data_IF_802010524393
#
_entry.id   IF_802010524393
#
_cell.length_a   1.000
_cell.length_b   1.000
_cell.length_c   1.000
_cell.angle_alpha   90.00
_cell.angle_beta   90.00
_cell.angle_gamma   90.00
#
_symmetry.space_group_name_H-M   'P 1'
#
loop_
_entity.id
_entity.type
_entity.pdbx_description
1 polymer ?
#
# COMPACT_ATOMS: atom_id res chain seq x y z
N UNK A 1 12.42 47.44 -36.60
CA UNK A 1 12.64 47.06 -35.10
C UNK A 1 11.61 46.15 -34.55
N UNK A 2 12.62 44.98 -34.40
CA UNK A 2 12.65 44.76 -33.11
C UNK A 2 11.51 44.51 -32.05
N UNK A 3 10.98 43.81 -30.94
CA UNK A 3 11.63 42.47 -30.93
C UNK A 3 10.58 41.58 -30.23
N UNK A 4 10.76 39.86 -30.63
CA UNK A 4 10.06 39.07 -29.42
C UNK A 4 10.05 39.65 -28.32
N UNK A 5 8.98 39.55 -27.36
CA UNK A 5 9.00 38.46 -25.64
C UNK A 5 8.01 37.65 -25.54
N UNK A 6 8.92 36.68 -25.43
CA UNK A 6 8.67 35.00 -24.53
C UNK A 6 8.71 35.72 -23.69
N UNK A 7 7.99 35.16 -22.45
CA UNK A 7 8.45 34.95 -21.02
C UNK A 7 7.45 33.61 -20.66
N UNK A 8 8.13 32.16 -21.27
CA UNK A 8 9.03 31.44 -19.82
C UNK A 8 8.31 31.66 -18.53
N UNK A 9 7.92 30.03 -17.95
CA UNK A 9 6.98 29.90 -17.12
C UNK A 9 8.84 29.61 -16.23
N UNK A 10 8.51 29.79 -14.87
CA UNK A 10 9.47 29.83 -13.93
C UNK A 10 9.29 28.38 -13.33
N UNK A 11 9.73 27.35 -13.16
CA UNK A 11 9.79 26.39 -12.31
C UNK A 11 11.16 26.43 -11.35
N UNK A 12 10.33 27.00 -10.30
CA UNK A 12 11.29 26.93 -9.43
C UNK A 12 11.99 26.04 -9.02
N UNK A 13 13.54 26.16 -9.16
CA UNK A 13 14.29 25.15 -8.65
C UNK A 13 14.96 25.74 -7.33
N UNK A 14 14.70 25.04 -6.29
CA UNK A 14 15.87 24.81 -5.25
C UNK A 14 16.38 24.15 -5.01
N UNK A 15 17.84 25.07 -5.53
CA UNK A 15 19.44 25.06 -5.78
C UNK A 15 19.54 25.33 -4.04
N UNK A 16 20.03 24.71 -3.46
CA UNK A 16 21.37 25.00 -2.14
C UNK A 16 22.08 24.09 -2.77
N UNK A 17 23.19 24.76 -3.71
CA UNK A 17 24.42 24.51 -3.47
C UNK A 17 25.75 24.87 -2.78
N UNK A 18 26.51 24.26 -2.06
CA UNK A 18 27.67 24.59 -1.51
C UNK A 18 28.53 23.34 -1.14
N UNK A 19 29.66 23.07 -1.67
CA UNK A 19 30.76 22.64 -1.62
C UNK A 19 30.61 21.43 -2.46
N UNK A 20 31.87 21.26 -3.64
CA UNK A 20 32.20 20.38 -4.10
C UNK A 20 33.64 20.31 -3.27
N UNK A 21 33.78 18.50 -3.29
CA UNK A 21 35.00 17.78 -2.49
C UNK A 21 34.81 16.27 -3.62
N UNK A 22 35.94 16.50 -4.48
CA UNK A 22 35.86 15.27 -5.55
C UNK A 22 36.62 14.24 -4.22
N UNK A 23 36.44 13.03 -4.18
CA UNK A 23 37.37 11.74 -3.80
C UNK A 23 36.08 10.15 -4.66
N UNK A 24 37.07 9.84 -5.56
CA UNK A 24 36.68 8.74 -5.84
C UNK A 24 36.64 7.78 -4.74
N UNK A 25 35.60 7.26 -4.20
CA UNK A 25 35.18 6.05 -3.80
C UNK A 25 33.79 4.96 -4.82
N UNK A 26 34.03 4.19 -5.57
CA UNK A 26 33.14 3.47 -5.78
C UNK A 26 32.43 2.99 -4.73
N UNK A 27 31.63 4.06 -4.49
CA UNK A 27 30.13 3.32 -3.13
C UNK A 27 29.66 1.76 -3.88
N UNK A 28 29.94 1.11 -3.04
CA UNK A 28 29.61 -0.39 -3.29
C UNK A 28 28.25 0.00 -3.72
N UNK A 29 27.15 -0.10 -4.80
CA UNK A 29 26.24 -0.63 -5.47
C UNK A 29 25.41 -0.92 -4.05
N UNK A 30 24.89 -0.64 -3.16
CA UNK A 30 23.83 -0.80 -1.75
C UNK A 30 22.50 -1.15 -2.49
N UNK A 31 22.50 -2.12 -2.13
CA UNK A 31 21.25 -3.26 -2.37
C UNK A 31 19.96 -2.37 -2.49
N UNK A 32 20.07 -1.53 -1.44
CA UNK A 32 18.82 -0.79 -0.89
C UNK A 32 18.78 -1.29 0.14
N UNK A 33 18.08 -0.22 1.60
CA UNK A 33 17.24 -1.30 2.43
C UNK A 33 16.64 -2.16 1.72
N UNK A 34 16.36 -3.49 2.28
CA UNK A 34 15.64 -4.61 2.13
C UNK A 34 14.28 -4.57 2.49
N UNK A 35 12.64 -4.83 1.06
CA UNK A 35 11.65 -4.81 2.11
C UNK A 35 11.22 -5.21 3.14
N UNK A 36 10.80 -5.02 4.00
CA UNK A 36 10.35 -6.05 4.66
C UNK A 36 9.34 -7.23 4.34
N UNK A 37 8.04 -6.38 3.83
CA UNK A 37 7.00 -7.38 3.40
C UNK A 37 7.18 -7.99 2.26
N UNK A 38 6.23 -8.70 2.39
CA UNK A 38 5.91 -9.26 0.82
C UNK A 38 4.32 -9.20 0.26
N UNK A 39 3.66 -8.64 1.26
CA UNK A 39 2.07 -7.76 1.20
C UNK A 39 2.07 -7.18 0.63
N UNK A 40 1.05 -7.07 -0.90
CA UNK A 40 0.84 -6.49 -2.05
C UNK A 40 -0.52 -5.60 -2.08
N UNK A 41 -0.44 -4.51 -1.81
CA UNK A 41 -1.76 -4.08 -1.26
C UNK A 41 -1.72 -2.70 -2.50
N UNK A 42 -2.55 -2.70 -2.90
CA UNK A 42 -2.56 -0.69 -4.04
C UNK A 42 -3.94 -0.52 -3.39
N UNK A 43 -3.04 0.65 -2.97
CA UNK A 43 -4.31 1.61 -2.47
C UNK A 43 -4.66 2.63 -3.52
N UNK A 44 -4.72 2.94 -4.60
CA UNK A 44 -4.63 3.61 -5.67
C UNK A 44 -4.14 3.48 -6.76
N UNK A 45 -5.43 3.58 -8.14
CA UNK A 45 -4.47 3.85 -9.18
C UNK A 45 -5.48 4.36 -10.22
N UNK A 46 -4.96 5.51 -10.51
CA UNK A 46 -5.69 6.73 -11.06
C UNK A 46 -4.54 6.96 -11.93
N UNK A 47 -5.83 7.18 -13.15
CA UNK A 47 -5.74 8.13 -14.52
C UNK A 47 -5.90 9.69 -14.27
N UNK A 48 -5.14 10.55 -15.30
CA UNK A 48 -5.64 11.87 -15.26
C UNK A 48 -5.05 12.48 -16.04
N UNK A 49 -5.63 13.00 -16.81
CA UNK A 49 -5.61 14.07 -18.47
C UNK A 49 -5.49 15.53 -17.67
N UNK A 50 -5.40 16.03 -16.29
CA UNK A 50 -5.14 17.24 -16.33
C UNK A 50 -4.59 17.29 -14.63
N UNK A 51 -3.89 18.29 -14.07
CA UNK A 51 -3.41 18.35 -12.80
C UNK A 51 -4.23 18.30 -11.59
N UNK A 52 -6.29 18.18 -11.74
CA UNK A 52 -6.75 18.40 -11.36
C UNK A 52 -7.77 17.78 -11.00
N UNK A 53 -7.53 16.34 -11.99
CA UNK A 53 -8.63 15.28 -12.12
C UNK A 53 -7.82 14.14 -12.38
N UNK A 54 -8.38 13.52 -10.99
CA UNK A 54 -7.53 12.21 -10.87
C UNK A 54 -8.98 11.19 -10.49
N UNK A 55 -9.40 10.39 -11.37
CA UNK A 55 -9.97 8.75 -11.91
C UNK A 55 -9.77 8.03 -11.66
N UNK A 56 -9.98 7.14 -10.54
CA UNK A 56 -9.88 5.94 -9.80
C UNK A 56 -9.74 4.76 -11.10
N UNK A 57 -9.32 3.46 -12.02
CA UNK A 57 -9.33 3.36 -12.92
C UNK A 57 -8.57 1.64 -12.25
N UNK A 58 -9.33 0.34 -12.85
CA UNK A 58 -8.58 -1.02 -12.30
C UNK A 58 -7.98 -1.43 -13.44
N UNK A 59 -8.01 -0.68 -14.83
CA UNK A 59 -7.51 -1.45 -15.93
C UNK A 59 -6.25 -0.24 -16.70
N UNK A 60 -4.90 -0.89 -17.01
CA UNK A 60 -4.25 0.37 -17.81
C UNK A 60 -5.54 1.09 -19.40
N UNK A 61 -5.16 2.24 -19.22
CA UNK A 61 -6.26 2.81 -20.07
C UNK A 61 -6.11 2.23 -21.40
N UNK A 62 -6.74 2.25 -22.31
CA UNK A 62 -6.96 1.86 -23.72
C UNK A 62 -6.05 2.50 -24.97
N UNK A 63 -6.23 3.85 -24.27
CA UNK A 63 -5.44 4.83 -25.62
C UNK A 63 -4.35 5.06 -25.20
N UNK A 64 -3.67 4.41 -23.81
CA UNK A 64 -1.88 4.41 -24.27
C UNK A 64 -1.16 3.83 -25.04
N UNK A 65 0.17 4.09 -25.96
CA UNK A 65 0.90 4.23 -26.36
C UNK A 65 1.56 2.45 -26.12
N UNK A 66 1.74 1.74 -26.88
CA UNK A 66 2.04 0.40 -26.53
C UNK A 66 3.12 0.16 -25.50
N UNK A 67 4.34 1.22 -25.97
CA UNK A 67 5.26 1.32 -24.92
C UNK A 67 4.96 1.41 -23.47
N UNK A 68 3.72 2.40 -23.28
CA UNK A 68 3.86 2.77 -22.02
C UNK A 68 2.51 1.34 -21.36
N UNK A 69 2.11 0.77 -22.14
CA UNK A 69 1.31 -0.39 -21.20
C UNK A 69 2.02 -1.05 -21.28
N UNK A 70 3.03 -1.68 -22.11
CA UNK A 70 4.94 -2.85 -21.68
C UNK A 70 4.92 -2.30 -20.37
N UNK A 71 5.23 -1.21 -19.95
CA UNK A 71 6.30 -0.52 -18.78
C UNK A 71 4.96 -0.62 -17.38
N UNK A 72 4.15 -0.15 -17.82
CA UNK A 72 2.71 -0.23 -16.80
C UNK A 72 2.54 -2.06 -16.34
N UNK A 73 2.58 -2.91 -17.36
CA UNK A 73 2.03 -4.17 -17.20
C UNK A 73 3.26 -4.97 -16.61
N UNK A 74 4.30 -4.28 -17.05
CA UNK A 74 5.81 -5.13 -15.96
C UNK A 74 5.41 -5.31 -14.85
N UNK A 75 5.57 -3.47 -14.69
CA UNK A 75 6.13 -2.62 -13.15
C UNK A 75 4.55 -3.35 -12.29
N UNK A 76 3.53 -3.56 -12.50
CA UNK A 76 2.70 -3.72 -11.74
C UNK A 76 2.01 -4.76 -11.59
N UNK A 77 3.32 -5.99 -12.43
CA UNK A 77 3.51 -7.61 -11.99
C UNK A 77 4.74 -7.24 -10.92
N UNK A 78 5.19 -6.50 -10.62
CA UNK A 78 6.38 -6.22 -9.83
C UNK A 78 6.26 -6.90 -8.37
N UNK A 79 6.83 -7.94 -7.98
CA UNK A 79 6.53 -8.28 -6.33
C UNK A 79 6.67 -6.65 -5.20
N UNK A 80 5.42 -6.76 -4.42
CA UNK A 80 6.54 -5.48 -3.20
C UNK A 80 8.03 -5.33 -3.21
N UNK A 81 8.14 -6.30 -2.81
CA UNK A 81 9.88 -6.76 -1.97
C UNK A 81 11.16 -6.57 -3.83
N UNK A 82 10.26 -6.39 -4.50
CA UNK A 82 10.91 -6.42 -5.94
C UNK A 82 12.48 -5.97 -5.71
N UNK A 83 13.64 -6.80 -6.12
CA UNK A 83 15.33 -6.15 -5.96
C UNK A 83 15.34 -5.47 -7.10
N UNK A 84 16.20 -4.13 -6.74
CA UNK A 84 16.33 -3.30 -7.90
C UNK A 84 17.07 -4.04 -9.05
N UNK A 85 17.18 -5.26 -9.20
CA UNK A 85 17.73 -5.54 -10.75
C UNK A 85 16.03 -5.94 -11.50
N UNK A 86 14.86 -6.71 -10.79
CA UNK A 86 14.14 -6.51 -11.76
C UNK A 86 13.24 -5.41 -11.76
N UNK A 87 13.23 -4.27 -10.50
CA UNK A 87 12.73 -2.98 -11.02
C UNK A 87 13.72 -2.22 -12.15
N UNK A 88 15.05 -2.39 -12.03
CA UNK A 88 15.34 -2.28 -13.50
C UNK A 88 15.24 -2.54 -14.68
N UNK A 89 14.90 -3.68 -14.91
CA UNK A 89 13.85 -4.67 -15.98
C UNK A 89 13.00 -4.10 -16.04
N UNK A 90 12.37 -3.54 -16.00
CA UNK A 90 10.94 -3.19 -16.21
C UNK A 90 11.07 -1.78 -17.48
N UNK A 91 12.08 -1.16 -17.15
CA UNK A 91 12.20 0.33 -17.76
C UNK A 91 12.34 -0.17 -19.29
N UNK A 92 12.36 0.77 -19.74
CA UNK A 92 12.15 0.57 -21.27
C UNK A 92 14.25 0.92 -21.53
N UNK A 93 14.65 1.80 -20.53
CA UNK A 93 16.18 2.23 -20.44
C UNK A 93 16.63 1.93 -19.23
N UNK A 94 18.15 1.98 -19.07
CA UNK A 94 18.42 2.26 -17.20
C UNK A 94 18.06 3.28 -16.96
N UNK A 95 17.65 3.22 -15.59
CA UNK A 95 16.95 4.08 -14.69
C UNK A 95 18.29 5.50 -14.44
N UNK A 96 17.87 6.26 -14.16
CA UNK A 96 19.11 7.12 -12.91
C UNK A 96 18.05 6.42 -11.83
N UNK A 97 19.43 6.39 -11.04
CA UNK A 97 19.04 5.79 -9.60
C UNK A 97 19.65 7.16 -8.19
N UNK A 98 18.11 7.53 -7.26
CA UNK A 98 18.60 8.67 -6.54
C UNK A 98 17.86 7.66 -5.17
N UNK A 99 18.79 8.06 -4.23
CA UNK A 99 18.35 7.74 -2.78
C UNK A 99 18.49 8.85 -1.42
N UNK A 100 16.79 9.20 -1.09
CA UNK A 100 16.99 9.97 0.07
C UNK A 100 16.10 9.48 1.35
N UNK A 101 16.80 9.47 2.59
CA UNK A 101 15.82 9.64 3.69
C UNK A 101 14.78 7.72 3.43
N UNK A 102 15.38 7.04 2.98
CA UNK A 102 15.19 5.60 2.69
C UNK A 102 13.71 5.90 1.27
N UNK A 103 13.87 6.29 0.64
CA UNK A 103 13.26 6.88 -0.56
C UNK A 103 13.99 6.41 -1.24
N UNK A 104 14.01 5.17 -2.12
CA UNK A 104 14.85 4.77 -3.29
C UNK A 104 14.30 5.19 -4.60
N UNK A 105 14.45 5.93 -5.29
CA UNK A 105 14.03 6.16 -6.59
C UNK A 105 14.51 5.58 -7.99
N UNK A 106 13.70 5.46 -9.05
CA UNK A 106 14.03 4.54 -10.14
C UNK A 106 13.06 5.49 -11.44
N UNK A 107 14.31 6.59 -12.22
CA UNK A 107 13.78 7.35 -12.90
C UNK A 107 14.36 7.06 -14.14
N UNK A 108 13.18 6.78 -15.23
CA UNK A 108 13.91 7.36 -16.79
C UNK A 108 12.54 8.45 -17.52
N UNK A 109 13.42 9.43 -17.67
CA UNK A 109 13.02 10.74 -18.28
C UNK A 109 13.56 11.49 -19.81
N UNK A 110 12.65 12.01 -20.53
CA UNK A 110 12.74 12.49 -21.61
C UNK A 110 11.64 13.82 -21.72
N UNK A 111 12.06 14.49 -22.88
CA UNK A 111 11.38 15.46 -22.94
C UNK A 111 9.48 15.50 -23.18
N UNK A 112 9.17 13.89 -23.32
CA UNK A 112 8.08 13.71 -23.28
C UNK A 112 6.98 12.91 -22.87
N UNK A 113 8.03 12.07 -21.75
CA UNK A 113 7.69 10.91 -20.73
C UNK A 113 8.80 10.79 -19.36
N UNK A 114 7.96 10.63 -18.50
CA UNK A 114 8.26 10.33 -17.23
C UNK A 114 8.21 8.85 -16.57
N UNK A 115 8.81 7.82 -16.46
CA UNK A 115 8.59 6.47 -15.98
C UNK A 115 9.61 6.56 -14.34
N UNK A 116 8.94 6.74 -13.72
CA UNK A 116 9.45 6.43 -12.07
C UNK A 116 8.73 5.01 -11.34
N UNK A 117 9.60 4.27 -10.59
CA UNK A 117 9.11 3.89 -9.44
C UNK A 117 9.75 3.77 -8.31
N UNK A 118 9.16 4.32 -7.00
CA UNK A 118 9.60 4.49 -5.55
C UNK A 118 9.51 3.66 -4.79
N UNK A 119 10.88 2.86 -3.91
CA UNK A 119 10.68 2.31 -2.85
C UNK A 119 11.00 2.70 -1.76
N UNK A 120 9.96 2.81 -0.81
CA UNK A 120 10.48 3.25 0.29
C UNK A 120 10.49 2.21 1.66
N UNK A 121 11.55 2.40 2.18
CA UNK A 121 12.21 1.17 2.91
C UNK A 121 12.24 0.06 2.41
N UNK A 122 12.67 -0.36 1.42
CA UNK A 122 12.90 -1.13 0.47
C UNK A 122 11.79 -1.39 -0.40
N UNK A 123 10.63 -1.08 0.06
CA UNK A 123 9.14 -1.74 -0.57
C UNK A 123 8.62 -0.67 -1.67
N UNK A 124 8.17 -1.37 -3.20
CA UNK A 124 7.70 -0.85 -3.95
C UNK A 124 6.26 0.30 -3.15
N UNK A 125 6.85 1.65 -3.56
CA UNK A 125 5.38 2.76 -2.99
C UNK A 125 4.74 3.40 -4.24
N UNK A 126 5.02 3.49 -4.73
CA UNK A 126 4.37 3.97 -6.00
C UNK A 126 5.39 3.62 -7.48
N UNK A 127 4.28 3.80 -8.64
CA UNK A 127 4.48 3.62 -10.18
C UNK A 127 3.86 4.33 -10.87
N UNK A 128 4.68 5.21 -11.25
CA UNK A 128 4.12 6.74 -12.21
C UNK A 128 4.93 6.62 -13.87
N UNK A 129 3.79 6.76 -14.62
CA UNK A 129 3.91 7.19 -15.96
C UNK A 129 3.20 8.76 -15.73
N UNK A 130 4.53 9.42 -16.76
CA UNK A 130 3.85 10.60 -16.99
C UNK A 130 3.59 11.33 -18.24
N UNK A 131 3.35 11.36 -19.43
CA UNK A 131 3.56 11.41 -20.54
C UNK A 131 2.49 12.80 -21.48
N UNK A 132 2.84 13.13 -22.47
CA UNK A 132 2.42 14.08 -23.33
C UNK A 132 1.60 13.55 -24.50
N UNK A 133 0.12 13.99 -23.86
CA UNK A 133 -0.85 13.54 -25.05
C UNK A 133 -1.44 15.11 -25.98
N UNK A 134 -1.01 15.38 -27.35
CA UNK A 134 -1.49 16.59 -28.13
C UNK A 134 -0.62 17.72 -27.22
N UNK A 135 -1.35 18.48 -26.50
CA UNK A 135 -0.68 19.72 -26.18
C UNK A 135 -0.85 19.45 -23.95
N UNK A 136 -1.20 18.22 -23.96
CA UNK A 136 -2.16 17.99 -22.53
C UNK A 136 -0.99 17.24 -21.70
N UNK A 137 -0.86 17.07 -20.61
CA UNK A 137 -0.24 15.95 -19.93
C UNK A 137 -1.48 14.97 -19.16
N UNK A 138 -0.83 13.40 -19.79
CA UNK A 138 -1.50 12.09 -19.31
C UNK A 138 -0.54 11.62 -18.27
N UNK A 139 -1.03 11.50 -16.77
CA UNK A 139 -0.32 10.84 -16.06
C UNK A 139 -1.05 9.33 -15.62
N UNK A 140 -0.20 8.30 -15.40
CA UNK A 140 -1.42 6.89 -14.70
C UNK A 140 -0.34 7.48 -13.54
N UNK A 141 -0.72 6.64 -12.03
CA UNK A 141 -0.18 6.56 -10.74
C UNK A 141 -0.57 5.39 -10.05
N UNK A 142 -0.04 4.47 -9.48
CA UNK A 142 -0.51 3.49 -8.43
C UNK A 142 0.50 4.27 -7.39
N UNK A 143 -0.45 3.83 -6.28
CA UNK A 143 -0.27 4.25 -4.69
C UNK A 143 -0.05 2.35 -4.20
N UNK A 144 1.17 2.13 -3.38
CA UNK A 144 1.16 1.04 -2.67
C UNK A 144 0.74 1.27 -1.31
N UNK A 145 0.09 0.77 -0.83
CA UNK A 145 0.42 0.56 1.09
C UNK A 145 1.42 0.24 1.52
N UNK A 146 1.92 0.80 2.16
CA UNK A 146 3.29 0.71 3.00
C UNK A 146 3.52 1.23 3.76
N UNK A 147 3.69 0.15 5.08
CA UNK A 147 3.44 0.15 6.56
C UNK A 147 4.64 1.28 7.11
N UNK A 148 4.25 1.60 7.74
CA UNK A 148 4.64 2.90 8.82
C UNK A 148 6.13 2.56 8.85
N UNK A 149 6.29 1.18 9.46
CA UNK A 149 7.95 1.03 9.86
C UNK A 149 7.63 -1.00 9.07
N UNK A 150 8.21 -0.45 8.02
CA UNK A 150 8.50 -1.57 7.28
C UNK A 150 9.96 -2.76 8.24
N UNK A 151 9.59 -3.45 9.36
CA UNK A 151 9.60 -4.49 9.96
C UNK A 151 9.29 -5.40 10.13
N UNK A 152 9.44 -6.60 9.47
CA UNK A 152 8.45 -7.59 9.98
C UNK A 152 9.52 -8.68 10.21
N UNK A 153 8.46 -9.36 11.16
CA UNK A 153 8.97 -10.49 11.55
C UNK A 153 9.60 -11.84 10.91
N UNK A 154 10.39 -13.06 11.24
CA UNK A 154 10.80 -14.21 10.46
C UNK A 154 9.73 -15.13 9.67
N UNK A 155 8.23 -14.51 10.06
CA UNK A 155 6.99 -15.46 9.99
C UNK A 155 5.62 -14.96 9.08
N UNK A 156 5.84 -13.80 7.98
CA UNK A 156 5.22 -13.89 7.71
C UNK A 156 5.12 -15.17 6.29
N UNK A 157 3.77 -15.86 5.72
CA UNK A 157 3.60 -16.38 4.60
C UNK A 157 3.98 -16.02 3.17
N UNK A 158 4.86 -16.09 2.36
CA UNK A 158 4.97 -16.16 1.14
C UNK A 158 3.95 -15.64 0.71
N UNK A 159 4.04 -14.85 -0.18
CA UNK A 159 2.83 -14.10 -1.35
C UNK A 159 1.48 -13.50 -0.46
N UNK A 160 1.68 -13.44 1.10
CA UNK A 160 0.87 -12.97 2.03
C UNK A 160 0.15 -11.40 1.57
N UNK A 161 -1.15 -12.23 0.60
CA UNK A 161 -2.12 -10.68 0.23
C UNK A 161 -1.79 -10.42 -1.16
N UNK A 162 -2.02 -10.64 -2.38
CA UNK A 162 -1.15 -10.44 -3.42
C UNK A 162 -2.46 -9.59 -3.98
N UNK A 163 -3.48 -8.84 -3.54
CA UNK A 163 -4.89 -8.21 -4.16
C UNK A 163 -4.09 -7.13 -5.24
N UNK A 164 -4.95 -6.74 -6.04
CA UNK A 164 -4.63 -5.30 -6.90
C UNK A 164 -5.50 -4.26 -6.10
N UNK A 165 -6.14 -4.32 -4.95
CA UNK A 165 -6.70 -3.26 -4.38
C UNK A 165 -7.57 -3.48 -3.56
N UNK A 166 -7.72 -2.81 -2.39
CA UNK A 166 -8.81 -2.88 -1.25
C UNK A 166 -10.13 -1.99 -1.78
N UNK A 167 -11.23 -2.41 -2.62
CA UNK A 167 -12.31 -1.45 -2.96
C UNK A 167 -13.29 -1.39 -2.14
N UNK A 168 -12.78 -1.67 -0.58
CA UNK A 168 -13.81 -1.19 0.09
C UNK A 168 -13.37 -1.89 1.97
N UNK A 169 -14.61 -1.08 2.82
CA UNK A 169 -14.44 -1.88 3.88
C UNK A 169 -15.59 -1.96 4.61
N UNK A 170 -16.70 -2.33 5.29
CA UNK A 170 -18.15 -2.56 5.44
C UNK A 170 -17.42 -2.93 6.90
N UNK A 171 -18.46 -2.11 8.24
CA UNK A 171 -18.65 -2.91 9.74
C UNK A 171 -20.18 -2.41 10.03
N UNK A 172 -20.11 -3.72 10.53
CA UNK A 172 -21.30 -3.85 10.75
C UNK A 172 -21.44 -4.60 12.54
N UNK A 173 -22.40 -3.75 13.56
CA UNK A 173 -22.48 -4.64 14.76
C UNK A 173 -23.64 -4.58 14.89
N UNK A 174 -23.78 -6.02 16.05
CA UNK A 174 -24.73 -6.41 16.63
C UNK A 174 -24.86 -6.53 17.83
N UNK A 175 -26.29 -6.14 18.57
CA UNK A 175 -26.39 -6.26 19.61
C UNK A 175 -27.49 -7.50 20.05
N UNK A 176 -27.12 -8.48 20.91
CA UNK A 176 -28.21 -9.61 21.29
C UNK A 176 -28.70 -9.95 20.03
N UNK A 177 -27.42 -10.43 19.10
CA UNK A 177 -28.15 -10.93 17.50
C UNK A 177 -28.77 -9.53 16.35
N UNK A 178 -28.82 -8.49 16.90
CA UNK A 178 -29.54 -7.70 16.24
C UNK A 178 -28.68 -6.64 15.23
N UNK A 179 -28.74 -6.37 14.34
CA UNK A 179 -28.08 -5.07 13.36
C UNK A 179 -28.48 -3.89 15.02
N UNK A 180 -27.19 -3.07 14.81
CA UNK A 180 -27.47 -2.02 15.81
C UNK A 180 -26.63 -1.01 15.35
N UNK A 181 -27.12 0.21 15.25
CA UNK A 181 -26.23 1.71 14.96
C UNK A 181 -25.77 2.24 16.03
N UNK A 182 -25.75 1.69 16.95
CA UNK A 182 -25.25 2.22 18.12
C UNK A 182 -23.58 2.73 17.97
N UNK A 183 -22.77 1.34 17.49
CA UNK A 183 -21.58 1.16 17.15
C UNK A 183 -20.67 2.48 17.05
N UNK A 184 -21.51 3.72 16.05
CA UNK A 184 -21.15 4.73 15.37
C UNK A 184 -20.89 5.74 16.41
N UNK A 185 -21.78 5.13 17.85
CA UNK A 185 -20.91 6.02 18.93
C UNK A 185 -19.80 5.74 19.97
N UNK A 186 -18.62 6.60 19.53
CA UNK A 186 -16.70 5.95 19.82
C UNK A 186 -17.87 5.21 21.90
N UNK A 187 -18.16 6.03 23.02
CA UNK A 187 -18.82 5.05 23.90
C UNK A 187 -19.75 3.52 23.48
N UNK A 188 -19.72 3.20 22.64
CA UNK A 188 -20.73 1.71 22.33
C UNK A 188 -19.56 0.42 22.24
N UNK A 189 -18.56 0.47 21.94
CA UNK A 189 -17.16 -0.17 21.66
C UNK A 189 -16.01 -0.34 22.59
N UNK A 190 -16.28 -1.07 23.24
CA UNK A 190 -15.04 -0.78 24.72
C UNK A 190 -13.71 -0.66 24.02
N UNK A 191 -12.76 0.35 24.91
CA UNK A 191 -11.51 0.53 24.47
C UNK A 191 -10.74 -0.87 24.16
N UNK A 192 -10.59 -1.69 24.45
CA UNK A 192 -9.98 -3.16 23.82
C UNK A 192 -10.22 -3.97 23.38
N UNK A 193 -11.64 -3.69 22.34
CA UNK A 193 -12.09 -4.19 21.68
C UNK A 193 -11.18 -3.16 20.47
N UNK A 194 -11.79 -2.17 20.77
CA UNK A 194 -11.29 -0.56 19.58
C UNK A 194 -9.57 -0.71 19.38
N UNK A 195 -8.63 -1.03 20.42
CA UNK A 195 -7.62 -1.38 20.00
C UNK A 195 -7.21 -2.78 19.62
N UNK A 196 -8.08 -3.74 20.12
CA UNK A 196 -7.85 -5.14 19.12
C UNK A 196 -8.12 -4.97 17.86
N UNK A 197 -9.11 -3.96 17.18
CA UNK A 197 -9.83 -3.69 15.87
C UNK A 197 -8.40 -2.85 14.94
N UNK A 198 -7.54 -2.10 15.97
CA UNK A 198 -6.91 -0.99 15.29
C UNK A 198 -5.21 -2.46 15.05
N UNK A 199 -4.94 -3.14 15.77
CA UNK A 199 -4.26 -4.11 15.83
C UNK A 199 -3.93 -5.12 14.48
N UNK A 200 -5.80 -5.54 14.66
CA UNK A 200 -5.80 -6.61 13.09
C UNK A 200 -5.60 -5.97 11.95
N UNK A 201 -5.74 -4.40 12.13
CA UNK A 201 -5.52 -3.43 10.69
C UNK A 201 -4.25 -4.01 10.26
N UNK A 202 -3.29 -4.25 11.12
CA UNK A 202 -2.12 -4.47 11.04
C UNK A 202 -1.58 -5.74 10.29
N UNK A 203 -2.73 -7.19 10.18
CA UNK A 203 -2.48 -8.20 9.61
C UNK A 203 -2.01 -8.86 8.09
N UNK A 204 -2.76 -7.84 7.73
CA UNK A 204 -1.65 -8.79 5.97
C UNK A 204 -0.38 -8.00 6.27
N UNK A 205 -0.10 -7.11 7.47
CA UNK A 205 1.81 -7.07 7.28
C UNK A 205 2.65 -7.43 8.22
N UNK A 206 1.87 -7.65 9.65
CA UNK A 206 2.53 -7.80 10.92
C UNK A 206 1.45 -8.78 11.51
N UNK A 207 1.72 -10.08 11.13
CA UNK A 207 0.84 -10.96 11.65
C UNK A 207 1.36 -11.43 13.11
N UNK A 208 2.93 -11.74 12.86
CA UNK A 208 3.28 -11.59 14.37
C UNK A 208 3.49 -11.40 15.44
N UNK A 209 3.01 -9.61 14.95
CA UNK A 209 3.31 -8.79 16.46
C UNK A 209 2.13 -8.78 17.10
N UNK A 210 0.64 -9.80 16.17
CA UNK A 210 -0.60 -9.73 16.43
C UNK A 210 -0.59 -10.75 17.25
N UNK A 211 0.37 -12.06 17.02
CA UNK A 211 0.37 -13.23 17.13
C UNK A 211 0.88 -12.88 18.98
N UNK A 212 2.24 -12.26 18.82
CA UNK A 212 2.74 -12.00 20.53
C UNK A 212 1.53 -10.98 21.11
N UNK A 213 0.84 -10.19 20.54
CA UNK A 213 -0.15 -9.55 21.42
C UNK A 213 -1.22 -10.36 22.17
N UNK A 214 -1.64 -10.96 21.20
CA UNK A 214 -3.06 -12.07 21.63
C UNK A 214 -2.64 -13.05 21.54
N UNK A 215 -1.75 -13.95 21.52
CA UNK A 215 -1.18 -15.06 21.07
C UNK A 215 -1.33 -15.94 19.87
N UNK A 216 -1.49 -17.19 19.85
CA UNK A 216 -1.68 -17.80 18.23
C UNK A 216 -2.89 -18.40 18.22
N UNK A 217 -3.53 -17.89 16.94
CA UNK A 217 -4.61 -18.60 16.45
C UNK A 217 -4.82 -19.62 16.52
N UNK A 218 -6.05 -20.76 16.49
CA UNK A 218 -6.03 -22.07 16.30
C UNK A 218 -6.87 -21.83 15.17
N UNK A 219 -6.21 -22.40 13.66
CA UNK A 219 -6.55 -21.87 12.46
C UNK A 219 -7.03 -23.96 12.18
N UNK A 220 -8.03 -23.57 11.25
CA UNK A 220 -9.29 -24.67 10.80
C UNK A 220 -9.43 -23.76 9.00
N UNK A 221 -9.14 -24.71 7.97
CA UNK A 221 -9.13 -24.12 6.58
C UNK A 221 -8.30 -22.86 6.89
N UNK A 222 -9.65 -22.02 6.53
CA UNK A 222 -9.43 -20.22 5.93
C UNK A 222 -9.54 -19.46 7.51
N UNK A 223 -10.28 -20.16 8.37
CA UNK A 223 -10.19 -19.68 9.55
C UNK A 223 -9.08 -20.02 11.24
N UNK A 224 -8.86 -18.40 11.27
CA UNK A 224 -8.03 -18.44 12.42
C UNK A 224 -9.08 -17.63 13.34
N UNK A 225 -8.80 -18.31 14.75
CA UNK A 225 -9.47 -18.19 15.53
C UNK A 225 -9.07 -17.67 17.40
N UNK A 226 -9.22 -17.04 18.07
CA UNK A 226 -8.48 -16.48 19.14
C UNK A 226 -9.59 -16.63 20.07
N UNK A 227 -9.43 -16.98 21.49
CA UNK A 227 -10.07 -16.77 22.71
C UNK A 227 -9.62 -15.82 23.45
N UNK A 228 -9.70 -14.51 23.36
CA UNK A 228 -8.56 -13.56 24.04
C UNK A 228 -9.43 -13.67 25.68
N UNK A 229 -8.43 -13.56 27.02
CA UNK A 229 -9.27 -13.54 28.15
C UNK A 229 -8.87 -11.36 28.45
N UNK A 230 -9.99 -11.13 28.77
CA UNK A 230 -9.67 -9.94 28.99
C UNK A 230 -10.67 -9.25 30.71
N UNK A 231 -9.93 -8.37 31.35
CA UNK A 231 -10.37 -8.87 32.78
C UNK A 231 -11.71 -7.89 32.75
N UNK A 232 -12.27 -7.12 31.93
CA UNK A 232 -13.21 -6.19 31.69
C UNK A 232 -14.50 -7.05 30.83
N UNK A 233 -14.45 -7.31 29.96
CA UNK A 233 -14.82 -7.96 29.00
C UNK A 233 -14.69 -9.95 29.04
N UNK A 234 -14.22 -10.11 30.37
CA UNK A 234 -14.14 -11.72 30.50
C UNK A 234 -13.50 -12.56 29.42
N UNK A 235 -14.23 -12.50 28.37
CA UNK A 235 -13.42 -13.67 27.04
C UNK A 235 -14.11 -12.62 25.68
N UNK A 236 -12.98 -12.67 24.94
CA UNK A 236 -13.30 -12.05 23.56
C UNK A 236 -13.20 -13.18 22.84
N UNK A 237 -14.34 -13.77 21.84
CA UNK A 237 -13.60 -14.82 20.54
C UNK A 237 -13.76 -13.30 19.32
N UNK A 238 -12.27 -13.89 18.97
CA UNK A 238 -11.79 -13.42 17.53
C UNK A 238 -11.99 -14.62 16.36
N UNK A 239 -12.36 -13.87 15.34
CA UNK A 239 -12.58 -15.01 14.16
C UNK A 239 -12.38 -14.28 12.81
N UNK A 240 -11.18 -15.05 12.20
CA UNK A 240 -11.07 -14.20 10.99
C UNK A 240 -10.69 -15.07 9.80
N UNK A 241 -11.30 -14.62 8.85
CA UNK A 241 -11.37 -15.49 7.49
C UNK A 241 -10.72 -14.75 6.71
N UNK A 242 -9.53 -16.00 6.22
CA UNK A 242 -8.53 -15.31 5.29
C UNK A 242 -8.42 -15.73 4.21
N UNK A 243 -8.46 -15.11 2.89
CA UNK A 243 -8.93 -15.90 1.45
C UNK A 243 -7.24 -15.65 0.90
N UNK A 244 -6.18 -16.31 0.57
CA UNK A 244 -4.51 -15.80 -0.48
C UNK A 244 -4.69 -14.88 0.78
N UNK A 245 -4.06 -15.52 2.23
CA UNK A 245 -3.58 -14.71 3.37
C UNK A 245 -3.72 -13.77 3.22
N UNK A 246 -4.99 -12.89 2.66
CA UNK A 246 -5.56 -11.81 3.41
C UNK A 246 -6.59 -11.89 4.03
N UNK A 247 -6.53 -11.01 5.15
CA UNK A 247 -7.94 -10.87 6.25
C UNK A 247 -9.04 -10.09 4.91
N UNK A 248 -10.35 -11.39 5.07
CA UNK A 248 -11.33 -10.94 4.41
C UNK A 248 -12.19 -10.93 5.25
N UNK A 249 -12.51 -11.01 6.45
CA UNK A 249 -13.73 -11.06 7.80
C UNK A 249 -13.27 -11.30 9.25
N UNK A 250 -13.32 -10.28 9.39
CA UNK A 250 -13.00 -9.93 11.28
C UNK A 250 -14.51 -10.19 11.84
N UNK A 251 -14.93 -10.97 12.78
CA UNK A 251 -15.46 -11.04 13.75
C UNK A 251 -14.89 -11.28 15.21
N UNK A 252 -15.25 -10.32 15.92
CA UNK A 252 -15.00 -9.51 17.27
C UNK A 252 -16.17 -10.17 18.09
N UNK A 253 -16.13 -10.80 19.06
CA UNK A 253 -17.84 -11.07 19.97
C UNK A 253 -17.35 -10.58 21.09
N UNK A 254 -17.80 -10.45 22.20
CA UNK A 254 -17.93 -10.15 23.57
C UNK A 254 -19.33 -10.19 24.04
N UNK A 255 -19.04 -10.24 25.26
CA UNK A 255 -20.73 -10.32 26.54
C UNK A 255 -20.03 -9.28 27.55
N UNK A 256 -20.95 -8.15 27.81
CA UNK A 256 -21.08 -7.26 28.91
C UNK A 256 -22.46 -7.16 29.86
N UNK A 257 -22.77 -6.86 30.93
CA UNK A 257 -23.80 -6.57 31.22
C UNK A 257 -25.19 -6.22 30.70
N UNK A 258 -24.71 -5.67 28.99
CA UNK A 258 -25.87 -5.26 28.57
C UNK A 258 -26.17 -6.55 27.41
N UNK A 259 -25.41 -7.70 27.68
CA UNK A 259 -25.84 -8.66 26.59
C UNK A 259 -24.59 -8.83 25.94
N UNK A 260 -24.60 -9.74 24.62
CA UNK A 260 -23.75 -10.19 23.45
C UNK A 260 -23.82 -8.84 22.62
N UNK A 261 -22.52 -8.92 22.56
CA UNK A 261 -22.37 -7.90 21.21
C UNK A 261 -21.17 -8.45 19.99
N UNK A 262 -21.46 -8.17 18.73
CA UNK A 262 -20.29 -8.53 17.83
C UNK A 262 -20.29 -7.59 17.00
N UNK A 263 -19.23 -7.23 16.48
CA UNK A 263 -18.63 -6.41 15.19
C UNK A 263 -18.01 -7.14 14.47
N UNK A 264 -18.69 -7.23 13.29
CA UNK A 264 -18.58 -7.92 12.15
C UNK A 264 -17.48 -6.38 10.99
N UNK A 265 -16.64 -6.85 10.56
CA UNK A 265 -15.24 -6.05 9.24
C UNK A 265 -14.90 -6.55 7.97
N UNK A 266 -15.89 -6.38 6.77
CA UNK A 266 -16.13 -7.15 5.68
C UNK A 266 -14.64 -6.30 5.09
N UNK A 267 -13.69 -6.98 4.34
CA UNK A 267 -12.66 -5.88 3.14
C UNK A 267 -13.00 -6.51 1.68
N UNK A 268 -13.34 -5.71 0.98
CA UNK A 268 -13.91 -5.86 0.24
C UNK A 268 -12.48 -5.83 -1.36
N UNK A 269 -11.79 -6.80 -2.05
CA UNK A 269 -10.51 -6.84 -2.82
C UNK A 269 -10.99 -7.42 -3.82
N UNK A 270 -10.47 -6.16 -5.18
CA UNK A 270 -10.51 -6.93 -6.71
C UNK A 270 -9.06 -8.09 -6.74
N UNK A 271 -9.80 -8.63 -7.35
CA UNK A 271 -8.63 -10.40 -7.76
C UNK A 271 -7.56 -9.59 -8.75
N UNK A 272 -6.62 -9.50 -8.72
CA UNK A 272 -5.89 -8.89 -10.19
C UNK A 272 -6.30 -10.54 -10.92
N UNK A 273 -6.84 -10.28 -11.73
CA UNK A 273 -6.81 -11.40 -13.36
C UNK A 273 -5.34 -11.69 -13.75
#
# INVERSE_FOLDING_TARGET
MKTLYKYFIGIIAVVFGGGAWWFGNSLPTSNGVECATNAYLVSHFYYSENRNERIEIDEIPKDLSPKFKEFLTKARTLPIDASDRQVKSVFPSSPEISDTFSLRSFKVSDDETLYSISKYAGCISHIDLVTKKGEGLVSVFQGNQIPSSAKVGNGQPVNSCQYSERTGQLFQYFRNGKYSDEARYASAIPKEVSQLLNEFRKFNYRRENLYSLIGSPVQKESMLSWQIKDDDLNTLEVLLDVDDNCEKTLSVKWNDLQGEHKIIKENFYDKTN
#
